data_IF_594509184035
#
_entry.id   IF_594509184035
#
_cell.length_a   1.000
_cell.length_b   1.000
_cell.length_c   1.000
_cell.angle_alpha   90.00
_cell.angle_beta   90.00
_cell.angle_gamma   90.00
#
_symmetry.space_group_name_H-M   'P 1'
#
loop_
_entity.id
_entity.type
_entity.pdbx_description
1 polymer ?
#
# COMPACT_ATOMS: atom_id res chain seq x y z
N UNK A 1 32.28 7.34 -91.60
CA UNK A 1 31.30 5.87 -90.65
C UNK A 1 31.61 5.45 -89.38
N UNK A 2 33.02 5.17 -89.60
CA UNK A 2 33.54 4.14 -88.71
C UNK A 2 33.59 4.88 -87.44
N UNK A 3 34.11 6.24 -87.09
CA UNK A 3 34.17 7.04 -86.08
C UNK A 3 33.10 7.27 -85.43
N UNK A 4 32.26 7.51 -85.59
CA UNK A 4 30.47 7.23 -85.56
C UNK A 4 30.03 6.40 -84.76
N UNK A 5 30.29 5.31 -84.90
CA UNK A 5 30.09 3.58 -84.09
C UNK A 5 30.97 3.47 -83.23
N UNK A 6 32.04 3.95 -83.40
CA UNK A 6 33.17 4.10 -82.34
C UNK A 6 32.78 4.58 -80.89
N UNK A 7 32.56 5.64 -81.04
CA UNK A 7 31.64 6.87 -80.23
C UNK A 7 30.54 6.67 -79.63
N UNK A 8 29.57 5.80 -80.37
CA UNK A 8 28.25 5.41 -79.62
C UNK A 8 28.71 3.84 -79.35
N UNK A 9 29.38 3.45 -79.03
CA UNK A 9 29.85 2.21 -78.38
C UNK A 9 30.36 2.63 -77.13
N UNK A 10 31.45 3.75 -77.24
CA UNK A 10 31.93 4.36 -75.80
C UNK A 10 30.76 4.66 -75.31
N UNK A 11 29.94 5.49 -75.48
CA UNK A 11 29.05 6.17 -75.10
C UNK A 11 27.78 4.81 -73.93
N UNK A 12 27.91 3.72 -75.11
CA UNK A 12 26.99 2.46 -74.66
C UNK A 12 27.77 1.89 -72.98
N UNK A 13 28.65 1.50 -73.50
CA UNK A 13 29.63 1.08 -72.26
C UNK A 13 30.13 2.23 -71.10
N UNK A 14 30.11 3.74 -71.01
CA UNK A 14 29.82 4.36 -70.00
C UNK A 14 28.32 4.28 -69.58
N UNK A 15 27.03 4.23 -70.01
CA UNK A 15 26.62 4.12 -69.56
C UNK A 15 25.60 2.97 -68.95
N UNK A 16 26.17 1.68 -69.59
CA UNK A 16 26.65 0.67 -68.93
C UNK A 16 27.57 0.42 -67.16
N UNK A 17 28.33 1.28 -67.24
CA UNK A 17 28.94 1.03 -66.04
C UNK A 17 28.31 2.37 -64.73
N UNK A 18 27.80 3.10 -65.51
CA UNK A 18 27.00 4.16 -64.75
C UNK A 18 26.17 3.53 -64.28
N UNK A 19 24.88 2.46 -64.69
CA UNK A 19 24.13 1.59 -64.20
C UNK A 19 24.17 0.70 -63.30
N UNK A 20 25.24 0.18 -63.79
CA UNK A 20 26.32 -0.66 -62.81
C UNK A 20 26.64 -0.38 -61.57
N UNK A 21 27.18 0.73 -61.43
CA UNK A 21 27.65 1.65 -60.42
C UNK A 21 26.01 2.41 -59.62
N UNK A 22 25.16 2.51 -60.15
CA UNK A 22 23.81 3.08 -59.72
C UNK A 22 23.41 1.61 -58.91
N UNK A 23 23.38 0.86 -59.28
CA UNK A 23 22.60 -0.52 -59.03
C UNK A 23 23.68 -1.00 -57.63
N UNK A 24 24.95 -1.19 -57.56
CA UNK A 24 25.62 -1.13 -56.51
C UNK A 24 25.25 -0.65 -55.37
N UNK A 25 25.21 1.26 -55.61
CA UNK A 25 24.90 2.00 -54.81
C UNK A 25 23.67 1.97 -53.92
N UNK A 26 22.60 1.71 -54.59
CA UNK A 26 20.91 1.23 -54.37
C UNK A 26 21.40 -0.01 -53.36
N UNK A 27 22.08 -1.24 -53.93
CA UNK A 27 22.09 -2.31 -53.04
C UNK A 27 22.87 -1.82 -51.73
N UNK A 28 23.32 -1.61 -51.68
CA UNK A 28 24.11 -0.80 -50.84
C UNK A 28 23.35 -0.21 -49.12
N UNK A 29 22.72 0.87 -50.35
CA UNK A 29 22.26 2.05 -49.46
C UNK A 29 20.74 0.76 -48.67
N UNK A 30 19.82 0.38 -49.88
CA UNK A 30 18.85 -0.67 -49.24
C UNK A 30 19.67 -1.41 -47.97
N UNK A 31 20.78 -2.09 -47.80
CA UNK A 31 21.07 -3.13 -46.83
C UNK A 31 21.22 -2.19 -45.69
N UNK A 32 21.95 -1.22 -46.03
CA UNK A 32 22.30 -0.18 -44.66
C UNK A 32 20.76 0.32 -44.22
N UNK A 33 19.74 0.54 -44.74
CA UNK A 33 18.53 0.97 -44.19
C UNK A 33 17.67 -0.65 -43.48
N UNK A 34 17.46 -1.22 -44.04
CA UNK A 34 17.17 -2.87 -43.00
C UNK A 34 18.19 -2.91 -41.59
N UNK A 35 19.21 -3.09 -41.81
CA UNK A 35 20.11 -3.07 -41.03
C UNK A 35 19.64 -2.09 -39.57
N UNK A 36 19.61 -0.42 -39.60
CA UNK A 36 18.69 0.54 -39.59
C UNK A 36 17.36 0.67 -38.77
N UNK A 37 16.69 -0.22 -39.52
CA UNK A 37 15.42 -0.39 -39.10
C UNK A 37 15.23 -1.56 -37.95
N UNK A 38 16.11 -2.68 -38.20
CA UNK A 38 16.38 -3.82 -37.38
C UNK A 38 16.99 -3.38 -36.02
N UNK A 39 18.15 -2.47 -36.04
CA UNK A 39 18.47 -1.88 -34.70
C UNK A 39 18.14 -0.77 -33.83
N UNK A 40 16.46 -0.19 -34.96
CA UNK A 40 15.67 0.83 -34.16
C UNK A 40 14.77 0.09 -33.53
N UNK A 41 14.12 -1.16 -34.17
CA UNK A 41 13.30 -2.12 -33.38
C UNK A 41 14.20 -2.62 -32.02
N UNK A 42 14.91 -3.45 -32.46
CA UNK A 42 15.59 -3.84 -31.32
C UNK A 42 15.81 -2.81 -29.93
N UNK A 43 16.38 -1.97 -30.33
CA UNK A 43 16.64 -0.67 -29.02
C UNK A 43 15.30 -0.20 -28.87
N UNK A 44 14.00 0.23 -29.49
CA UNK A 44 13.27 0.43 -28.77
C UNK A 44 12.06 -0.98 -27.96
N UNK A 45 12.22 -2.18 -28.25
CA UNK A 45 12.27 -3.85 -27.52
C UNK A 45 12.88 -3.52 -26.31
N UNK A 46 14.28 -2.96 -26.15
CA UNK A 46 14.75 -3.11 -25.15
C UNK A 46 14.68 -2.01 -24.58
N UNK A 47 14.10 -0.80 -24.68
CA UNK A 47 13.71 0.02 -23.88
C UNK A 47 12.71 0.25 -23.28
N UNK A 48 11.61 -0.53 -24.30
CA UNK A 48 10.04 -1.26 -23.58
C UNK A 48 10.16 -2.21 -22.36
N UNK A 49 11.40 -3.50 -22.53
CA UNK A 49 11.31 -4.15 -21.03
C UNK A 49 12.39 -3.46 -20.49
N UNK A 50 12.76 -2.71 -20.35
CA UNK A 50 13.46 -2.16 -19.08
C UNK A 50 12.70 -1.38 -18.57
N UNK A 51 11.49 -0.50 -19.05
CA UNK A 51 10.49 0.04 -18.28
C UNK A 51 9.51 -0.33 -17.93
N UNK A 52 9.40 -1.83 -18.33
CA UNK A 52 8.49 -2.98 -17.92
C UNK A 52 8.60 -3.50 -16.64
N UNK A 53 10.48 -4.09 -16.83
CA UNK A 53 10.86 -4.36 -15.52
C UNK A 53 10.93 -3.50 -14.44
N UNK A 54 11.17 -1.95 -14.29
CA UNK A 54 10.97 -1.16 -13.59
C UNK A 54 9.76 -0.70 -13.41
N UNK A 55 8.52 -1.10 -13.62
CA UNK A 55 7.29 -1.25 -13.51
C UNK A 55 6.93 -2.10 -11.83
N UNK A 56 7.48 -3.28 -12.79
CA UNK A 56 7.19 -4.68 -12.04
C UNK A 56 7.80 -4.81 -10.75
N UNK A 57 9.35 -4.33 -10.41
CA UNK A 57 10.06 -3.74 -9.47
C UNK A 57 9.24 -3.32 -8.66
N UNK A 58 8.89 -1.70 -9.17
CA UNK A 58 7.98 -1.25 -8.26
C UNK A 58 7.00 -1.63 -7.50
N UNK A 59 6.02 -1.89 -8.21
CA UNK A 59 4.83 -2.58 -7.60
C UNK A 59 5.32 -4.02 -6.85
N UNK A 60 6.14 -4.50 -7.13
CA UNK A 60 6.77 -5.46 -6.11
C UNK A 60 7.12 -4.84 -4.53
N UNK A 61 7.85 -4.04 -5.13
CA UNK A 61 8.25 -3.04 -3.74
C UNK A 61 7.33 -2.49 -3.00
N UNK A 62 5.98 -1.94 -3.63
CA UNK A 62 4.48 -1.44 -3.17
C UNK A 62 3.92 -2.37 -2.51
N UNK A 63 3.54 -3.77 -2.95
CA UNK A 63 2.91 -4.67 -1.95
C UNK A 63 3.82 -5.53 -1.15
N UNK A 64 5.23 -5.13 -1.48
CA UNK A 64 6.11 -5.63 0.22
C UNK A 64 6.40 -4.87 1.45
N UNK A 65 6.06 -3.20 1.02
CA UNK A 65 5.89 -2.51 1.97
C UNK A 65 4.76 -2.35 2.62
N UNK A 66 2.93 -2.53 1.69
CA UNK A 66 2.24 -2.36 2.37
C UNK A 66 2.13 -4.09 3.05
N UNK A 67 2.85 -4.82 2.74
CA UNK A 67 2.52 -6.30 3.93
C UNK A 67 3.07 -6.05 5.54
N UNK A 68 4.67 -5.83 5.24
CA UNK A 68 5.21 -5.50 6.18
C UNK A 68 4.07 -4.19 7.05
N UNK A 69 3.58 -3.39 6.79
CA UNK A 69 3.12 -1.67 7.01
C UNK A 69 1.97 -2.73 8.57
N UNK A 70 1.27 -3.71 7.16
CA UNK A 70 -0.39 -4.10 7.34
C UNK A 70 0.53 -5.51 8.94
N UNK A 71 1.55 -6.05 8.84
CA UNK A 71 2.18 -6.64 9.51
C UNK A 71 2.57 -5.95 11.20
N UNK A 72 3.10 -5.15 10.70
CA UNK A 72 3.80 -4.31 12.14
C UNK A 72 2.40 -3.31 12.57
N UNK A 73 1.30 -3.26 12.10
CA UNK A 73 0.17 -2.53 12.79
C UNK A 73 -0.24 -3.86 13.74
N UNK A 74 -0.60 -4.83 13.20
CA UNK A 74 -0.94 -5.90 13.91
C UNK A 74 -0.11 -6.57 15.60
N UNK A 75 0.84 -6.20 14.98
CA UNK A 75 2.01 -6.69 16.14
C UNK A 75 2.34 -5.78 17.12
N UNK A 76 1.54 -4.68 17.15
CA UNK A 76 1.27 -3.57 17.56
C UNK A 76 0.46 -3.30 18.11
N UNK A 77 -0.79 -3.66 17.67
CA UNK A 77 -2.35 -4.01 18.39
C UNK A 77 -2.18 -5.31 18.68
N UNK A 78 -1.72 -6.23 19.12
CA UNK A 78 -1.42 -7.22 19.23
C UNK A 78 -0.93 -6.90 21.22
N UNK A 79 0.45 -6.43 20.98
CA UNK A 79 0.52 -5.52 22.05
C UNK A 79 0.60 -4.80 22.60
N UNK A 80 -0.60 -4.06 22.44
CA UNK A 80 -0.99 -3.23 23.13
C UNK A 80 -2.29 -3.89 24.02
N UNK A 81 -2.84 -4.59 22.89
CA UNK A 81 -3.98 -5.33 23.83
C UNK A 81 -3.51 -6.66 24.97
N UNK A 82 -1.86 -6.88 24.61
CA UNK A 82 -1.44 -7.70 25.65
C UNK A 82 -1.11 -6.59 27.02
N UNK A 83 -0.73 -5.35 26.64
CA UNK A 83 -0.57 -4.62 27.56
C UNK A 83 -1.71 -4.49 28.42
N UNK A 84 -3.02 -3.73 27.90
CA UNK A 84 -4.23 -3.49 28.20
C UNK A 84 -5.08 -4.66 29.42
N UNK A 85 -4.69 -5.91 29.07
CA UNK A 85 -4.90 -7.24 29.90
C UNK A 85 -4.48 -7.24 31.19
N UNK A 86 -2.76 -6.92 31.47
CA UNK A 86 -1.88 -6.86 32.41
C UNK A 86 -2.28 -5.84 33.60
N UNK A 87 -2.54 -4.50 32.66
CA UNK A 87 -3.54 -3.59 33.23
C UNK A 87 -4.39 -3.68 33.71
N UNK A 88 -5.57 -4.32 33.43
CA UNK A 88 -6.83 -4.36 33.96
C UNK A 88 -6.67 -5.81 34.64
N UNK A 89 -5.78 -6.92 35.07
CA UNK A 89 -5.43 -7.93 35.98
C UNK A 89 -5.15 -6.88 37.15
N UNK A 90 -4.16 -6.35 36.73
CA UNK A 90 -3.44 -5.25 38.25
C UNK A 90 -4.35 -4.62 38.89
N UNK A 91 -5.53 -4.05 38.09
CA UNK A 91 -6.15 -3.12 38.75
C UNK A 91 -7.23 -4.22 39.04
N UNK A 92 -8.19 -5.08 38.61
CA UNK A 92 -8.50 -5.78 39.22
C UNK A 92 -8.16 -6.43 40.34
N UNK A 93 -7.38 -6.96 40.58
CA UNK A 93 -6.07 -7.48 42.16
C UNK A 93 -6.01 -6.05 42.99
N UNK A 94 -5.88 -4.75 42.20
CA UNK A 94 -5.70 -3.69 43.49
C UNK A 94 -6.84 -2.99 44.05
N UNK A 95 -8.28 -3.27 42.86
CA UNK A 95 -9.45 -3.71 43.54
C UNK A 95 -9.66 -4.34 44.61
N UNK A 96 -9.33 -5.46 44.23
CA UNK A 96 -9.68 -7.01 45.37
C UNK A 96 -8.94 -6.26 47.16
N UNK A 97 -7.80 -6.05 46.41
CA UNK A 97 -7.16 -5.90 48.17
C UNK A 97 -7.58 -4.79 48.52
N UNK A 98 -7.94 -3.91 48.48
CA UNK A 98 -7.99 -2.12 48.73
C UNK A 98 -9.58 -2.01 48.93
N UNK A 99 -10.07 -1.86 48.00
CA UNK A 99 -11.52 -1.64 47.94
C UNK A 99 -12.36 -1.92 49.11
N UNK A 100 -12.21 -3.06 49.84
CA UNK A 100 -13.16 -3.39 51.12
C UNK A 100 -12.68 -2.48 52.35
N UNK A 101 -11.55 -2.01 52.40
CA UNK A 101 -10.71 -1.16 52.79
C UNK A 101 -11.32 0.52 53.12
N UNK A 102 -12.07 0.39 51.70
CA UNK A 102 -12.58 2.08 51.31
C UNK A 102 -13.72 2.21 50.97
N UNK A 103 -14.31 1.11 51.31
CA UNK A 103 -15.77 1.07 51.45
C UNK A 103 -16.39 2.56 51.92
N UNK A 104 -17.60 3.11 50.64
CA UNK A 104 -17.68 5.11 51.12
C UNK A 104 -16.53 5.97 50.88
N UNK A 105 -15.60 6.25 50.76
CA UNK A 105 -14.77 6.89 50.51
C UNK A 105 -13.78 6.25 48.62
N UNK A 106 -14.63 5.58 48.05
CA UNK A 106 -14.22 5.34 46.88
C UNK A 106 -14.40 6.57 46.11
N UNK A 107 -13.49 7.39 44.79
CA UNK A 107 -13.68 8.09 44.13
C UNK A 107 -14.86 7.85 42.78
N UNK A 108 -15.53 8.75 42.14
CA UNK A 108 -16.17 8.09 41.26
C UNK A 108 -15.15 7.92 40.33
N UNK A 109 -15.80 6.50 39.45
CA UNK A 109 -14.82 6.45 38.35
C UNK A 109 -14.05 5.27 38.45
N UNK A 110 -13.74 5.00 39.74
CA UNK A 110 -12.57 3.58 40.37
C UNK A 110 -13.69 2.54 39.72
N UNK A 111 -14.79 2.25 40.23
CA UNK A 111 -15.77 1.24 39.48
C UNK A 111 -16.33 1.23 38.52
N UNK A 112 -16.08 1.10 37.33
CA UNK A 112 -16.22 0.75 35.85
C UNK A 112 -17.73 0.23 35.66
N UNK A 113 -17.63 -1.11 35.47
CA UNK A 113 -18.91 -1.95 35.52
C UNK A 113 -19.56 -2.77 36.74
N UNK A 114 -20.47 -3.11 35.90
CA UNK A 114 -21.60 -4.49 36.87
C UNK A 114 -20.36 -5.35 37.36
N UNK A 115 -19.58 -6.16 36.20
CA UNK A 115 -18.35 -6.51 36.53
C UNK A 115 -17.60 -6.59 37.80
N UNK A 116 -17.15 -5.50 37.85
CA UNK A 116 -16.24 -5.05 39.25
C UNK A 116 -17.16 -4.74 40.03
N UNK A 117 -18.36 -4.65 40.52
CA UNK A 117 -18.95 -4.69 41.53
C UNK A 117 -19.36 -6.17 41.55
N UNK A 118 -19.79 -7.13 41.05
CA UNK A 118 -20.34 -8.32 41.50
C UNK A 118 -18.46 -8.82 41.78
N UNK A 119 -17.08 -8.82 41.69
CA UNK A 119 -16.17 -9.19 42.44
C UNK A 119 -15.82 -8.40 43.67
N UNK A 120 -16.60 -7.81 44.13
CA UNK A 120 -16.40 -6.65 45.09
C UNK A 120 -17.42 -7.20 46.31
N UNK A 121 -18.12 -8.02 45.97
CA UNK A 121 -19.06 -8.58 47.02
C UNK A 121 -20.83 -7.72 47.25
N UNK A 122 -21.59 -8.67 48.34
CA UNK A 122 -23.17 -8.15 48.34
C UNK A 122 -22.64 -6.18 48.98
N UNK A 123 -21.95 -6.06 49.95
CA UNK A 123 -21.51 -4.54 50.52
C UNK A 123 -21.33 -3.84 49.44
N UNK A 124 -20.46 -4.10 48.43
CA UNK A 124 -20.29 -2.79 47.61
C UNK A 124 -21.97 -2.52 46.55
N UNK A 125 -22.21 -3.78 45.95
CA UNK A 125 -23.32 -4.15 45.33
C UNK A 125 -24.53 -2.97 45.92
N UNK A 126 -24.74 -3.22 47.40
CA UNK A 126 -26.32 -2.33 47.85
C UNK A 126 -25.81 -0.71 48.17
N UNK A 127 -24.16 -0.63 48.13
CA UNK A 127 -23.83 0.67 48.54
C UNK A 127 -24.01 1.39 47.21
N UNK A 128 -23.46 1.12 46.04
CA UNK A 128 -23.20 1.33 44.75
C UNK A 128 -24.11 1.59 43.90
N UNK A 129 -24.98 0.39 43.64
CA UNK A 129 -26.51 0.24 43.11
C UNK A 129 -27.38 1.29 43.44
N UNK A 130 -27.69 1.56 44.71
CA UNK A 130 -28.55 2.65 45.30
C UNK A 130 -27.68 4.36 44.33
N UNK A 131 -27.23 4.54 44.37
CA UNK A 131 -26.72 5.88 43.65
C UNK A 131 -27.30 6.20 42.50
N UNK A 132 -27.11 5.15 41.93
CA UNK A 132 -27.51 5.45 39.94
C UNK A 132 -29.81 6.12 41.04
N UNK A 133 -29.46 6.53 41.37
CA UNK A 133 -30.74 7.69 41.53
C UNK A 133 -30.55 8.92 40.85
N UNK A 134 -31.09 9.08 39.40
CA UNK A 134 -30.79 10.30 38.86
C UNK A 134 -31.40 11.57 39.49
N UNK A 135 -30.56 12.54 39.55
CA UNK A 135 -31.39 13.50 40.07
C UNK A 135 -32.61 14.07 39.40
N UNK A 136 -32.03 13.97 38.29
CA UNK A 136 -33.59 14.50 37.00
C UNK A 136 -34.34 13.61 36.93
N UNK A 137 -34.60 12.27 37.69
CA UNK A 137 -36.00 11.69 36.97
C UNK A 137 -37.21 11.95 37.43
N UNK A 138 -37.93 13.04 36.60
CA UNK A 138 -38.90 14.17 36.75
C UNK A 138 -40.16 12.82 36.56
N UNK A 139 -39.91 12.28 37.02
CA UNK A 139 -41.45 11.59 37.78
C UNK A 139 -42.63 12.18 39.15
N UNK A 140 -42.37 13.73 39.24
CA UNK A 140 -43.07 14.86 39.81
C UNK A 140 -43.94 15.90 39.51
N UNK A 141 -43.80 16.05 37.92
CA UNK A 141 -45.03 16.91 37.69
C UNK A 141 -46.48 16.77 36.65
N UNK A 142 -46.78 15.05 37.09
CA UNK A 142 -47.78 14.85 36.38
C UNK A 142 -49.13 14.75 37.49
N UNK A 143 -49.40 15.14 38.54
CA UNK A 143 -50.57 15.30 39.95
C UNK A 143 -50.36 16.31 40.14
N UNK A 144 -51.40 17.44 39.88
CA UNK A 144 -52.28 18.33 40.28
C UNK A 144 -53.45 18.75 38.91
N UNK A 145 -54.21 17.97 39.20
CA UNK A 145 -55.87 18.39 38.69
C UNK A 145 -56.36 19.28 39.84
#
# INVERSE_FOLDING_TARGET
>A
MHFKKLRQQAEKDEEEQFKKEMLAKFAEDDRIEQMNVQKRRMKQAEHKRAVEKLLEDRRAQFSQDREHELSERRAEQEMEEFRKRIVEEERARLLREHAPKLLGYLPKGVIRDEEDLSMLGPDFQERYTKRQIDPFEDSGWDARK
#
